data_IF_938031884495
#
_entry.id   IF_938031884495
#
_cell.length_a   1.000
_cell.length_b   1.000
_cell.length_c   1.000
_cell.angle_alpha   90.00
_cell.angle_beta   90.00
_cell.angle_gamma   90.00
#
_symmetry.space_group_name_H-M   'P 1'
#
loop_
_entity.id
_entity.type
_entity.pdbx_description
1 polymer ?
#
# COMPACT_ATOMS: atom_id res chain seq x y z
N UNK A 1 -27.28 -61.68 44.82
CA UNK A 1 -26.97 -62.90 44.58
C UNK A 1 -26.26 -62.84 42.96
N UNK A 2 -25.07 -62.58 42.62
CA UNK A 2 -23.76 -63.39 42.54
C UNK A 2 -23.90 -64.20 41.28
N UNK A 3 -22.71 -64.48 39.81
CA UNK A 3 -21.97 -64.12 39.96
C UNK A 3 -21.07 -63.57 38.77
N UNK A 4 -20.35 -62.66 38.59
CA UNK A 4 -18.86 -62.97 37.98
C UNK A 4 -18.67 -62.90 36.92
N UNK A 5 -17.55 -62.50 36.09
CA UNK A 5 -17.08 -62.41 34.58
C UNK A 5 -16.35 -63.10 33.97
N UNK A 6 -15.72 -63.21 32.60
CA UNK A 6 -14.78 -63.58 32.11
C UNK A 6 -13.67 -62.10 31.55
N UNK A 7 -12.79 -62.20 32.69
CA UNK A 7 -11.33 -61.58 31.98
C UNK A 7 -10.90 -62.43 31.01
N UNK A 8 -10.17 -61.37 30.21
CA UNK A 8 -8.85 -61.67 29.46
C UNK A 8 -8.09 -60.73 29.49
N UNK A 9 -6.97 -60.51 30.54
CA UNK A 9 -6.11 -59.90 31.02
C UNK A 9 -5.10 -59.43 29.93
N UNK A 10 -4.07 -58.14 29.98
CA UNK A 10 -3.55 -57.31 29.51
C UNK A 10 -2.09 -57.75 29.91
N UNK A 11 -0.97 -57.25 29.67
CA UNK A 11 -0.07 -56.19 29.96
C UNK A 11 0.48 -55.49 29.33
N UNK A 12 0.85 -53.98 29.20
CA UNK A 12 1.49 -53.25 29.91
C UNK A 12 3.00 -53.40 29.43
N UNK A 13 3.51 -52.14 28.71
CA UNK A 13 4.00 -50.80 28.97
C UNK A 13 4.96 -50.12 28.00
N UNK A 14 5.91 -49.88 28.47
CA UNK A 14 5.89 -47.70 27.79
C UNK A 14 7.21 -47.11 27.29
N UNK A 15 6.64 -45.73 27.04
CA UNK A 15 8.17 -45.01 26.43
C UNK A 15 8.60 -45.44 25.11
N UNK A 16 8.28 -43.87 24.20
CA UNK A 16 9.54 -42.50 24.56
C UNK A 16 8.67 -41.67 23.48
N UNK A 17 8.74 -40.25 24.29
CA UNK A 17 9.21 -39.21 23.98
C UNK A 17 9.62 -38.59 22.24
N UNK A 18 8.66 -37.37 21.81
CA UNK A 18 8.73 -36.25 20.84
C UNK A 18 9.73 -36.08 21.06
N UNK A 19 10.84 -35.97 19.88
CA UNK A 19 11.84 -35.06 19.47
C UNK A 19 11.89 -33.58 18.33
N UNK A 20 12.43 -32.52 18.91
CA UNK A 20 11.94 -31.37 18.36
C UNK A 20 13.36 -31.67 17.50
N UNK A 21 12.89 -31.03 16.30
CA UNK A 21 14.31 -30.67 15.00
C UNK A 21 14.34 -29.06 15.07
N UNK A 22 15.60 -28.77 15.73
CA UNK A 22 16.12 -27.59 15.64
C UNK A 22 16.83 -27.15 13.62
N UNK A 23 17.11 -26.09 13.18
CA UNK A 23 17.18 -26.14 12.01
C UNK A 23 18.64 -26.38 11.85
N UNK A 24 19.55 -26.66 11.10
CA UNK A 24 21.25 -27.06 10.93
C UNK A 24 21.31 -25.60 9.86
N UNK A 25 22.02 -24.51 10.08
CA UNK A 25 23.15 -23.63 9.28
C UNK A 25 23.97 -24.34 8.46
N UNK A 26 23.98 -24.04 7.35
CA UNK A 26 25.23 -24.73 6.50
C UNK A 26 26.00 -23.37 6.31
N UNK A 27 27.23 -23.60 6.78
CA UNK A 27 28.63 -22.42 6.62
C UNK A 27 28.57 -23.05 4.92
N UNK A 28 28.72 -22.40 3.79
CA UNK A 28 29.61 -22.57 2.53
C UNK A 28 30.78 -22.13 2.77
N UNK A 29 31.93 -23.07 2.71
CA UNK A 29 33.21 -22.73 2.26
C UNK A 29 33.54 -22.32 0.93
N UNK A 30 34.11 -21.64 0.53
CA UNK A 30 34.41 -21.54 -0.22
C UNK A 30 36.12 -22.43 -1.11
N UNK A 31 35.55 -22.93 -2.05
CA UNK A 31 36.77 -23.95 -2.52
C UNK A 31 37.35 -23.31 -4.30
N UNK A 32 38.14 -22.85 -4.98
CA UNK A 32 38.86 -22.71 -6.00
C UNK A 32 39.30 -23.67 -6.41
N UNK A 33 38.71 -23.64 -7.55
CA UNK A 33 39.82 -24.33 -7.81
C UNK A 33 40.06 -24.25 -9.78
N UNK A 34 41.27 -24.52 -10.14
CA UNK A 34 41.53 -23.85 -11.70
C UNK A 34 41.36 -24.42 -12.64
N UNK A 35 41.35 -23.62 -14.16
CA UNK A 35 40.83 -24.72 -15.38
C UNK A 35 42.13 -25.93 -16.13
N UNK A 36 40.83 -26.62 -16.86
CA UNK A 36 42.05 -27.26 -18.10
C UNK A 36 41.00 -27.88 -19.03
N UNK A 37 40.68 -27.25 -20.48
CA UNK A 37 40.13 -27.03 -21.45
C UNK A 37 39.82 -28.38 -21.58
N UNK A 38 38.89 -28.61 -22.53
CA UNK A 38 38.84 -29.72 -23.60
C UNK A 38 36.93 -29.48 -24.45
N UNK A 39 37.36 -28.60 -25.68
CA UNK A 39 36.80 -28.16 -26.56
C UNK A 39 35.44 -29.79 -27.06
N UNK A 40 34.25 -29.02 -26.21
CA UNK A 40 32.75 -30.25 -27.29
C UNK A 40 32.09 -29.53 -27.76
N UNK A 41 32.29 -29.91 -29.17
CA UNK A 41 30.75 -28.86 -30.30
C UNK A 41 29.72 -29.26 -29.82
N UNK A 42 29.53 -30.18 -29.10
CA UNK A 42 28.26 -31.04 -29.01
C UNK A 42 27.14 -31.06 -27.43
N UNK A 43 27.00 -29.33 -27.18
CA UNK A 43 25.92 -28.86 -25.96
C UNK A 43 25.38 -28.31 -26.27
N UNK A 44 23.77 -28.86 -26.19
CA UNK A 44 22.76 -27.51 -26.00
C UNK A 44 23.10 -26.14 -25.12
N UNK A 45 22.79 -25.24 -25.36
CA UNK A 45 23.16 -23.83 -24.55
C UNK A 45 22.16 -24.31 -23.37
N UNK A 46 23.17 -24.42 -22.84
CA UNK A 46 22.80 -24.12 -21.20
C UNK A 46 21.95 -22.65 -20.66
N UNK A 47 20.53 -23.08 -20.55
CA UNK A 47 20.01 -21.78 -19.66
C UNK A 47 20.80 -21.22 -19.07
N UNK A 48 21.00 -19.62 -19.80
CA UNK A 48 22.02 -18.67 -19.05
C UNK A 48 21.07 -18.01 -17.87
N UNK A 49 21.62 -18.68 -16.63
CA UNK A 49 20.67 -18.24 -15.54
C UNK A 49 21.15 -17.13 -15.44
N UNK A 50 21.06 -16.38 -15.92
CA UNK A 50 20.78 -14.66 -15.50
C UNK A 50 19.87 -14.55 -14.34
N UNK A 51 20.50 -14.92 -13.02
CA UNK A 51 20.05 -14.49 -11.95
C UNK A 51 20.22 -12.89 -12.22
N UNK A 52 18.86 -12.66 -12.90
CA UNK A 52 18.28 -10.87 -13.18
C UNK A 52 17.96 -10.05 -12.14
N UNK A 53 18.89 -10.18 -11.02
CA UNK A 53 18.39 -9.42 -9.75
C UNK A 53 18.42 -8.09 -10.33
N UNK A 54 17.31 -7.35 -10.30
CA UNK A 54 16.45 -6.50 -10.22
C UNK A 54 17.30 -5.27 -9.39
N UNK A 55 17.82 -4.77 -9.50
CA UNK A 55 18.50 -3.54 -8.77
C UNK A 55 17.49 -2.44 -8.29
N UNK A 56 17.26 -2.19 -6.84
CA UNK A 56 16.43 -0.89 -6.37
C UNK A 56 17.29 -0.17 -5.92
N UNK A 57 17.49 0.98 -7.21
CA UNK A 57 17.96 2.28 -7.01
C UNK A 57 16.64 3.59 -6.36
N UNK A 58 17.34 4.23 -5.18
CA UNK A 58 16.86 5.08 -4.84
C UNK A 58 16.38 6.09 -5.42
N UNK A 59 15.17 7.32 -5.75
CA UNK A 59 14.70 7.81 -6.40
C UNK A 59 15.94 9.40 -6.48
N UNK A 60 16.72 9.75 -5.12
CA UNK A 60 17.76 10.67 -4.76
C UNK A 60 18.77 10.09 -5.77
N UNK A 61 19.21 9.13 -6.16
CA UNK A 61 20.24 8.40 -6.76
C UNK A 61 20.38 8.46 -8.49
N UNK A 62 18.89 8.32 -9.09
CA UNK A 62 18.59 8.23 -10.29
C UNK A 62 19.08 9.27 -11.13
N UNK A 63 19.65 9.00 -12.11
CA UNK A 63 20.41 10.05 -13.07
C UNK A 63 19.13 10.57 -14.22
N UNK A 64 19.58 11.79 -14.74
CA UNK A 64 18.63 11.90 -15.82
C UNK A 64 19.21 11.23 -17.38
N UNK A 65 17.83 11.23 -18.03
CA UNK A 65 18.53 11.44 -19.50
C UNK A 65 19.57 12.07 -20.39
N UNK A 66 20.95 11.83 -21.24
CA UNK A 66 21.54 12.62 -22.26
C UNK A 66 20.67 13.27 -23.08
N UNK A 67 19.68 12.31 -23.65
CA UNK A 67 18.99 12.67 -24.74
C UNK A 67 17.61 11.91 -24.54
N UNK A 68 16.61 12.85 -23.41
CA UNK A 68 15.15 12.02 -23.15
C UNK A 68 14.64 12.26 -24.43
N UNK A 69 14.21 13.12 -25.40
CA UNK A 69 13.72 12.92 -26.54
C UNK A 69 13.56 12.06 -27.27
N UNK A 70 14.92 11.55 -27.50
CA UNK A 70 15.09 10.38 -28.36
C UNK A 70 14.75 8.81 -27.13
N UNK A 71 15.10 9.29 -26.04
CA UNK A 71 14.48 8.20 -25.10
C UNK A 71 13.24 7.08 -24.98
N UNK A 72 11.93 8.74 -25.24
CA UNK A 72 10.76 8.59 -25.00
C UNK A 72 9.84 7.38 -25.80
N UNK A 73 10.41 7.12 -27.25
CA UNK A 73 9.94 5.84 -27.61
C UNK A 73 10.11 4.63 -27.35
N UNK A 74 11.49 4.26 -26.88
CA UNK A 74 12.33 3.28 -26.59
C UNK A 74 11.89 2.93 -24.90
N UNK A 75 11.32 3.90 -24.01
CA UNK A 75 10.12 3.66 -22.87
C UNK A 75 9.17 2.78 -23.39
N UNK A 76 8.28 3.31 -24.62
CA UNK A 76 6.85 3.28 -24.64
C UNK A 76 7.57 1.25 -25.37
N UNK A 77 8.18 1.23 -25.92
CA UNK A 77 8.95 -0.14 -26.59
C UNK A 77 8.90 -1.04 -25.54
N UNK A 78 9.90 -0.88 -24.87
CA UNK A 78 9.93 -1.40 -23.64
C UNK A 78 8.82 -1.75 -22.01
N UNK A 79 7.92 -0.54 -22.47
CA UNK A 79 6.68 -0.69 -21.26
C UNK A 79 6.02 -2.17 -22.08
N UNK A 80 5.74 -1.88 -23.19
CA UNK A 80 5.06 -3.22 -23.83
C UNK A 80 5.25 -4.28 -24.11
N UNK A 81 6.66 -4.71 -23.53
CA UNK A 81 7.23 -5.99 -23.98
C UNK A 81 6.77 -6.90 -22.86
N UNK A 82 6.65 -7.87 -23.36
CA UNK A 82 6.22 -9.73 -22.81
C UNK A 82 7.39 -10.24 -21.71
N UNK A 83 8.62 -9.18 -21.78
CA UNK A 83 9.52 -9.71 -20.98
C UNK A 83 9.52 -9.08 -19.56
N UNK A 84 9.39 -9.56 -18.90
CA UNK A 84 9.11 -8.62 -17.44
C UNK A 84 10.49 -8.06 -16.76
N UNK A 85 11.65 -8.71 -17.39
CA UNK A 85 13.29 -7.96 -16.73
C UNK A 85 12.98 -6.75 -17.58
N UNK A 86 12.80 -6.32 -19.11
CA UNK A 86 12.56 -5.12 -20.08
C UNK A 86 11.98 -4.35 -19.12
N UNK A 87 10.68 -4.80 -19.02
CA UNK A 87 9.24 -4.22 -17.87
C UNK A 87 9.93 -3.10 -16.81
N UNK A 88 10.42 -4.17 -15.66
CA UNK A 88 11.29 -3.26 -14.81
C UNK A 88 12.02 -2.55 -15.19
N UNK A 89 13.15 -2.77 -16.06
CA UNK A 89 14.27 -1.58 -16.79
C UNK A 89 13.38 -0.51 -16.94
N UNK A 90 12.10 -0.79 -18.16
CA UNK A 90 11.64 0.38 -18.44
C UNK A 90 10.91 1.54 -17.36
N UNK A 91 10.09 0.68 -16.22
CA UNK A 91 9.41 1.26 -15.16
C UNK A 91 10.67 2.12 -14.34
N UNK A 92 11.87 1.77 -14.40
CA UNK A 92 13.07 2.25 -13.77
C UNK A 92 13.17 4.06 -15.13
N UNK A 93 12.96 3.49 -16.56
CA UNK A 93 13.36 4.85 -16.75
C UNK A 93 12.28 5.77 -17.08
N UNK A 94 10.85 5.10 -16.43
CA UNK A 94 9.46 5.73 -16.36
C UNK A 94 9.94 6.93 -14.91
N UNK A 95 10.67 5.89 -13.85
CA UNK A 95 11.15 6.77 -12.37
C UNK A 95 11.80 8.32 -12.82
N UNK A 96 12.68 7.91 -14.11
CA UNK A 96 14.01 9.15 -14.14
C UNK A 96 12.90 9.96 -15.07
N UNK A 97 12.09 9.72 -16.00
CA UNK A 97 10.90 10.73 -16.85
C UNK A 97 10.36 11.44 -16.10
N UNK A 98 9.40 10.68 -14.74
CA UNK A 98 8.97 11.83 -13.85
C UNK A 98 9.76 12.59 -13.10
N UNK A 99 10.94 12.71 -12.74
CA UNK A 99 11.64 13.11 -11.69
C UNK A 99 12.33 14.28 -12.96
N UNK A 100 13.10 14.30 -13.98
CA UNK A 100 13.80 14.82 -14.67
C UNK A 100 12.91 15.63 -15.91
N UNK A 101 12.08 14.91 -16.76
CA UNK A 101 11.29 14.78 -17.55
C UNK A 101 9.98 14.45 -18.28
N UNK A 102 9.02 15.24 -16.83
CA UNK A 102 7.56 15.17 -16.30
C UNK A 102 6.64 15.43 -17.52
N UNK A 103 7.51 16.96 -18.42
CA UNK A 103 6.45 16.52 -19.28
C UNK A 103 6.84 16.02 -21.02
N UNK A 104 7.79 15.37 -21.09
CA UNK A 104 7.50 14.04 -22.12
C UNK A 104 6.42 13.37 -21.85
N UNK A 105 6.75 12.75 -20.53
CA UNK A 105 5.82 11.59 -20.11
C UNK A 105 4.33 11.59 -19.88
N UNK A 106 4.08 13.35 -19.94
CA UNK A 106 2.39 13.80 -20.07
C UNK A 106 1.56 12.63 -21.20
N UNK A 107 2.22 13.13 -22.20
CA UNK A 107 1.49 12.66 -23.37
C UNK A 107 0.73 11.25 -23.07
N UNK A 108 1.67 10.28 -22.74
CA UNK A 108 1.62 8.91 -22.61
C UNK A 108 0.95 8.72 -20.99
N UNK A 109 1.05 9.62 -20.13
CA UNK A 109 0.88 9.34 -18.80
C UNK A 109 -0.38 7.95 -18.26
N UNK A 110 -1.61 8.01 -18.99
CA UNK A 110 -2.56 7.23 -18.69
C UNK A 110 -2.25 5.64 -19.34
N UNK A 111 -1.39 5.68 -20.09
CA UNK A 111 -0.72 4.36 -20.73
C UNK A 111 0.42 3.40 -19.96
N UNK A 112 1.33 4.45 -19.16
CA UNK A 112 1.96 4.31 -17.99
C UNK A 112 1.37 3.77 -17.03
N UNK A 113 0.36 4.45 -16.33
CA UNK A 113 -0.31 4.32 -15.20
C UNK A 113 -1.14 2.94 -15.85
N UNK A 114 -1.73 2.43 -16.45
CA UNK A 114 -1.67 0.93 -17.13
C UNK A 114 -0.85 0.09 -16.79
N UNK A 115 -0.01 0.39 -17.11
CA UNK A 115 1.28 -0.88 -17.06
C UNK A 115 1.89 -0.53 -15.77
N UNK A 116 1.75 0.39 -14.53
CA UNK A 116 2.13 0.50 -13.63
C UNK A 116 0.66 -1.05 -12.75
N UNK A 117 -0.51 -0.69 -12.96
CA UNK A 117 -1.39 -1.16 -12.51
C UNK A 117 -1.05 -2.42 -13.10
N UNK A 118 -1.01 -3.52 -14.47
CA UNK A 118 -0.82 -4.72 -14.45
C UNK A 118 0.79 -5.15 -14.02
N UNK A 119 1.39 -4.30 -13.67
CA UNK A 119 2.63 -4.39 -13.24
C UNK A 119 2.37 -5.12 -11.83
N UNK A 120 2.17 -4.00 -10.49
CA UNK A 120 1.15 -4.46 -9.56
C UNK A 120 0.67 -5.67 -9.59
N UNK A 121 0.02 -6.11 -10.17
CA UNK A 121 -1.06 -8.01 -10.29
C UNK A 121 -0.10 -8.50 -10.50
N UNK A 122 0.89 -8.37 -11.01
CA UNK A 122 2.34 -9.56 -11.88
C UNK A 122 2.52 -9.90 -10.17
N UNK A 123 2.97 -11.69 -9.98
CA UNK A 123 3.37 -12.48 -8.86
C UNK A 123 4.59 -12.35 -8.70
N UNK A 124 5.12 -11.38 -9.50
CA UNK A 124 6.88 -11.27 -9.46
C UNK A 124 6.98 -10.14 -8.56
N UNK A 125 7.76 -10.23 -7.44
CA UNK A 125 7.92 -8.80 -6.23
C UNK A 125 8.77 -7.60 -6.95
N UNK A 126 9.97 -8.53 -7.71
CA UNK A 126 10.45 -7.68 -8.17
C UNK A 126 9.98 -6.59 -9.39
N UNK A 127 8.75 -6.97 -10.12
CA UNK A 127 8.15 -6.25 -11.22
C UNK A 127 7.38 -5.24 -10.27
N UNK A 128 6.49 -6.21 -9.22
CA UNK A 128 5.42 -5.30 -8.12
C UNK A 128 5.98 -3.97 -8.03
N UNK A 129 7.25 -4.64 -7.07
CA UNK A 129 8.17 -3.66 -6.18
C UNK A 129 8.82 -2.36 -6.69
N UNK A 130 9.13 -2.56 -8.61
CA UNK A 130 9.61 -1.06 -8.96
C UNK A 130 8.33 -0.73 -9.63
N UNK A 131 7.24 -1.44 -9.97
CA UNK A 131 6.22 -0.73 -10.18
C UNK A 131 5.46 0.57 -9.34
N UNK A 132 5.21 0.19 -7.83
CA UNK A 132 5.29 0.64 -6.66
C UNK A 132 6.25 2.01 -6.66
N UNK A 133 7.42 1.96 -6.63
CA UNK A 133 8.89 2.85 -6.94
C UNK A 133 8.11 3.90 -7.96
N UNK A 134 7.73 3.39 -9.17
CA UNK A 134 7.51 4.29 -10.43
C UNK A 134 6.43 5.01 -9.98
N UNK A 135 5.14 4.38 -9.37
CA UNK A 135 4.28 4.67 -8.82
C UNK A 135 4.22 6.10 -7.82
N UNK A 136 5.17 6.10 -7.17
CA UNK A 136 5.41 7.37 -6.06
C UNK A 136 6.20 8.10 -6.84
N UNK A 137 7.24 8.14 -7.57
CA UNK A 137 7.64 8.91 -8.30
C UNK A 137 6.96 9.80 -9.43
N UNK A 138 5.92 8.97 -9.95
CA UNK A 138 4.66 9.55 -10.79
C UNK A 138 3.89 10.41 -9.66
N UNK A 139 3.57 10.26 -8.46
CA UNK A 139 2.90 10.66 -7.63
C UNK A 139 3.54 12.25 -7.34
N UNK A 140 4.70 12.42 -7.01
CA UNK A 140 5.56 13.92 -6.81
C UNK A 140 5.41 14.48 -8.44
N UNK A 141 5.70 13.88 -9.58
CA UNK A 141 6.00 14.46 -10.71
C UNK A 141 4.36 15.42 -11.20
N UNK A 142 3.49 14.47 -10.86
CA UNK A 142 2.30 14.85 -11.37
C UNK A 142 1.19 15.17 -10.45
N UNK A 143 1.05 15.29 -9.29
CA UNK A 143 0.39 15.08 -8.22
C UNK A 143 -1.43 15.30 -8.82
N UNK A 144 -2.04 17.13 -8.57
CA UNK A 144 -3.39 16.92 -8.63
C UNK A 144 -3.55 16.47 -10.50
N UNK A 145 -2.89 16.81 -10.95
CA UNK A 145 -2.91 16.22 -12.96
C UNK A 145 -3.61 14.93 -12.82
N UNK A 146 -3.24 14.24 -12.41
CA UNK A 146 -3.62 12.55 -12.36
C UNK A 146 -5.06 12.44 -11.76
N UNK A 147 -5.43 13.29 -11.30
CA UNK A 147 -7.17 13.51 -11.19
C UNK A 147 -7.90 14.10 -12.45
N UNK A 148 -7.02 14.89 -13.39
CA UNK A 148 -7.53 15.55 -14.75
C UNK A 148 -7.84 14.68 -15.70
N UNK A 149 -7.44 13.07 -15.44
CA UNK A 149 -7.75 12.51 -16.77
C UNK A 149 -9.25 12.14 -17.34
N UNK A 150 -9.26 11.95 -18.36
CA UNK A 150 -10.44 11.45 -18.76
C UNK A 150 -11.43 10.46 -18.67
N UNK A 151 -10.50 9.48 -18.34
CA UNK A 151 -10.72 8.61 -17.70
C UNK A 151 -10.24 8.28 -16.14
N UNK A 152 -11.32 8.82 -15.55
CA UNK A 152 -11.08 8.40 -13.83
C UNK A 152 -11.41 7.40 -13.23
N UNK A 153 -11.27 6.32 -14.39
CA UNK A 153 -11.11 4.77 -14.26
C UNK A 153 -9.60 4.02 -13.09
N UNK A 154 -8.84 4.70 -14.53
CA UNK A 154 -7.35 4.18 -14.36
C UNK A 154 -6.61 4.74 -12.84
N UNK A 155 -7.07 6.20 -12.42
CA UNK A 155 -6.24 5.95 -11.06
C UNK A 155 -7.18 5.80 -9.98
N UNK A 156 -8.28 5.05 -10.22
CA UNK A 156 -9.31 4.81 -9.14
C UNK A 156 -8.57 3.24 -8.86
N UNK A 157 -8.28 2.85 -10.26
CA UNK A 157 -7.73 0.95 -10.19
C UNK A 157 -6.06 1.08 -9.59
N UNK A 158 -5.52 2.02 -10.03
CA UNK A 158 -4.34 2.38 -9.36
C UNK A 158 -4.56 2.45 -7.61
N UNK A 159 -5.17 3.21 -7.05
CA UNK A 159 -5.19 3.53 -5.61
C UNK A 159 -5.87 2.13 -5.36
N UNK A 160 -6.65 1.55 -5.78
CA UNK A 160 -7.00 -0.02 -5.18
C UNK A 160 -5.93 -0.95 -5.12
N UNK A 161 -5.26 -1.04 -6.41
CA UNK A 161 -4.02 -1.92 -6.20
C UNK A 161 -2.97 -1.30 -5.61
N UNK A 162 -3.09 -0.14 -5.10
CA UNK A 162 -1.50 -0.25 -4.46
C UNK A 162 -1.79 -0.41 -2.75
N UNK A 163 -3.42 0.03 -2.30
CA UNK A 163 -4.11 -0.29 -0.70
C UNK A 163 -4.20 -1.97 -0.52
N UNK A 164 -3.90 -2.75 -2.03
CA UNK A 164 -4.00 -4.34 -1.56
C UNK A 164 -2.74 -4.77 -1.62
N UNK A 165 -1.73 -3.91 -1.87
CA UNK A 165 0.04 -4.19 -2.17
C UNK A 165 0.26 -3.93 -0.37
N UNK A 166 0.03 -2.73 -0.19
CA UNK A 166 0.13 -2.25 1.75
C UNK A 166 -0.56 -3.18 2.21
N UNK A 167 -1.65 -4.23 1.82
CA UNK A 167 -2.44 -5.07 2.45
C UNK A 167 -1.38 -6.52 2.84
N UNK A 168 -0.74 -6.73 1.95
CA UNK A 168 -0.63 -8.15 1.99
C UNK A 168 0.91 -8.73 3.24
N UNK A 169 0.98 -9.68 3.55
CA UNK A 169 2.07 -10.34 4.13
C UNK A 169 3.39 -10.22 3.78
N UNK A 170 3.84 -10.13 2.63
CA UNK A 170 4.91 -9.80 2.41
C UNK A 170 5.60 -8.67 2.75
N UNK A 171 6.20 -8.29 3.12
CA UNK A 171 6.76 -7.62 4.16
C UNK A 171 7.93 -6.26 2.79
N UNK A 172 8.38 -6.78 2.54
CA UNK A 172 9.03 -6.49 1.27
C UNK A 172 8.31 -5.14 0.63
N UNK A 173 7.15 -5.86 -0.46
CA UNK A 173 6.39 -5.21 -1.15
C UNK A 173 5.75 -4.15 -0.29
N UNK A 174 4.71 -4.92 0.62
CA UNK A 174 3.95 -3.91 1.83
C UNK A 174 4.76 -3.08 1.90
N UNK A 175 5.87 -2.59 2.71
CA UNK A 175 6.45 -1.30 3.02
C UNK A 175 6.67 -0.79 1.66
N UNK A 176 7.20 -1.05 0.65
CA UNK A 176 7.09 -0.18 -0.48
C UNK A 176 6.09 0.58 -0.49
N UNK A 177 4.83 -0.15 -0.71
CA UNK A 177 3.17 0.32 -1.05
C UNK A 177 3.23 1.18 -0.23
N UNK A 178 3.08 1.23 1.48
CA UNK A 178 2.84 2.22 2.61
C UNK A 178 3.67 3.69 2.10
N UNK A 179 5.05 3.34 1.72
CA UNK A 179 5.89 4.71 1.52
C UNK A 179 5.19 5.02 0.04
N UNK A 180 4.53 4.53 -0.57
CA UNK A 180 3.56 4.82 -2.08
C UNK A 180 2.41 5.98 -1.16
N UNK A 181 1.70 4.82 -0.51
CA UNK A 181 0.44 6.05 -0.15
C UNK A 181 0.91 6.92 0.39
N UNK A 182 2.30 7.09 1.27
CA UNK A 182 2.71 8.46 1.63
C UNK A 182 2.88 9.09 0.70
N UNK A 183 3.60 9.23 -0.30
CA UNK A 183 4.17 9.64 -1.19
C UNK A 183 3.00 10.51 -2.29
N UNK A 184 1.81 9.52 -1.92
CA UNK A 184 0.12 9.81 -2.72
C UNK A 184 -0.48 10.97 -2.08
N UNK A 185 -0.49 11.03 -0.51
CA UNK A 185 -0.80 11.75 0.48
C UNK A 185 0.17 13.53 -0.05
N UNK A 186 0.97 13.54 0.30
CA UNK A 186 2.29 14.42 -0.15
C UNK A 186 1.69 15.16 -1.79
N UNK A 187 1.97 14.54 -2.36
CA UNK A 187 1.85 15.03 -3.59
C UNK A 187 0.18 15.74 -4.30
N UNK A 188 -0.38 15.04 -3.75
CA UNK A 188 -2.32 15.72 -4.47
C UNK A 188 -2.75 16.27 -3.32
N UNK A 189 -3.67 17.36 -3.36
CA UNK A 189 -4.00 17.96 -2.89
C UNK A 189 -5.49 17.01 -1.59
N UNK A 190 -5.43 17.88 -0.65
CA UNK A 190 -6.12 16.71 0.43
C UNK A 190 -7.65 16.29 0.33
N UNK A 191 -8.39 17.71 -0.26
CA UNK A 191 -10.34 17.62 -0.45
C UNK A 191 -9.93 16.48 -1.90
N UNK A 192 -9.30 16.54 -2.99
CA UNK A 192 -9.63 15.76 -4.23
C UNK A 192 -9.13 14.25 -3.66
N UNK A 193 -8.29 14.07 -3.04
CA UNK A 193 -7.83 12.92 -2.61
C UNK A 193 -8.61 12.10 -1.38
N UNK A 194 -8.51 12.90 -0.55
CA UNK A 194 -9.79 11.91 -0.11
C UNK A 194 -11.56 11.77 -0.72
N UNK A 195 -11.96 12.36 -1.21
CA UNK A 195 -12.96 12.17 -2.45
C UNK A 195 -12.56 10.77 -3.20
N UNK A 196 -11.20 10.76 -3.84
CA UNK A 196 -11.29 9.36 -4.41
C UNK A 196 -11.01 7.96 -3.16
N UNK A 197 -10.23 8.07 -1.91
CA UNK A 197 -10.16 7.32 -1.17
C UNK A 197 -11.36 7.21 -0.18
N UNK A 198 -12.66 7.72 -0.51
CA UNK A 198 -13.39 7.68 0.15
C UNK A 198 -14.48 6.39 0.18
N UNK A 199 -14.35 5.72 -1.23
CA UNK A 199 -15.22 4.76 -1.56
C UNK A 199 -14.03 3.26 -1.06
N UNK A 200 -12.84 3.57 -0.52
CA UNK A 200 -12.16 2.56 -0.08
C UNK A 200 -12.26 2.25 1.62
N UNK A 201 -12.83 2.74 2.38
CA UNK A 201 -13.38 2.78 3.71
C UNK A 201 -13.94 1.45 4.25
N UNK A 202 -15.36 1.25 2.77
CA UNK A 202 -16.20 0.24 3.03
C UNK A 202 -15.48 -0.71 2.45
N UNK A 203 -14.55 -1.20 1.91
CA UNK A 203 -14.06 -2.11 1.19
C UNK A 203 -13.99 -3.81 2.25
N UNK A 204 -14.76 -5.03 1.66
CA UNK A 204 -14.81 -5.99 1.98
C UNK A 204 -13.42 -6.67 3.19
N UNK A 205 -12.33 -6.09 2.63
CA UNK A 205 -11.01 -6.57 2.88
C UNK A 205 -10.82 -5.74 4.19
N UNK A 206 -10.82 -6.11 5.43
CA UNK A 206 -10.09 -5.06 6.49
C UNK A 206 -8.93 -4.25 6.49
N UNK A 207 -8.04 -5.44 6.06
CA UNK A 207 -6.37 -4.38 6.05
C UNK A 207 -6.56 -3.30 4.80
N UNK A 208 -7.16 -3.59 3.47
CA UNK A 208 -7.62 -2.32 2.65
C UNK A 208 -8.45 -1.38 3.33
N UNK A 209 -9.41 -1.26 4.15
CA UNK A 209 -10.35 -0.01 4.90
C UNK A 209 -9.34 0.39 5.79
N UNK A 210 -8.47 -0.55 6.60
CA UNK A 210 -7.34 0.31 7.43
C UNK A 210 -6.16 0.82 6.82
N UNK A 211 -5.93 0.39 5.54
CA UNK A 211 -5.02 1.72 4.95
C UNK A 211 -5.82 3.12 4.16
N UNK A 212 -6.84 2.44 3.90
CA UNK A 212 -7.51 3.33 3.01
C UNK A 212 -8.21 5.02 4.43
N UNK A 213 -7.82 4.38 5.51
CA UNK A 213 -8.27 5.15 6.74
C UNK A 213 -7.58 5.92 6.97
N UNK A 214 -6.09 4.83 7.37
CA UNK A 214 -4.77 5.83 7.58
C UNK A 214 -4.60 6.94 6.38
N UNK A 215 -4.62 6.71 5.16
CA UNK A 215 -4.06 7.64 4.26
C UNK A 215 -5.42 8.85 4.08
N UNK A 216 -6.87 8.98 4.65
CA UNK A 216 -7.30 9.50 4.67
C UNK A 216 -7.64 10.04 6.04
N UNK A 217 -6.84 10.03 6.94
CA UNK A 217 -6.74 10.85 8.46
C UNK A 217 -5.30 11.28 7.83
N UNK A 218 -4.87 11.26 7.10
CA UNK A 218 -3.29 11.75 6.81
C UNK A 218 -4.01 13.13 6.04
N UNK A 219 -4.81 12.84 5.20
CA UNK A 219 -5.00 13.56 3.95
C UNK A 219 -5.79 14.82 4.89
N UNK A 220 -6.56 14.27 5.77
CA UNK A 220 -7.58 15.30 6.68
C UNK A 220 -7.12 16.48 7.39
N UNK A 221 -5.62 15.49 8.28
CA UNK A 221 -5.10 16.10 8.94
C UNK A 221 -3.87 17.55 8.46
N UNK A 222 -4.04 17.42 7.26
CA UNK A 222 -3.80 18.27 6.20
C UNK A 222 -4.42 19.73 5.94
N UNK A 223 -5.42 19.66 5.84
CA UNK A 223 -6.54 20.63 5.32
C UNK A 223 -7.17 21.36 6.64
N UNK A 224 -7.38 22.53 6.19
CA UNK A 224 -7.60 23.73 7.12
C UNK A 224 -9.46 23.21 7.15
N UNK A 225 -9.73 24.19 8.19
CA UNK A 225 -11.40 23.98 8.50
C UNK A 225 -12.16 24.59 6.92
N UNK A 226 -11.67 25.28 6.31
CA UNK A 226 -12.60 25.20 5.32
C UNK A 226 -12.76 24.29 4.48
N UNK A 227 -11.69 23.58 4.27
CA UNK A 227 -11.92 22.41 3.39
C UNK A 227 -12.12 21.14 3.62
N UNK A 228 -12.52 20.97 5.49
CA UNK A 228 -12.99 20.17 6.01
C UNK A 228 -14.89 20.48 6.14
N UNK A 229 -14.85 21.66 6.24
CA UNK A 229 -16.31 22.20 6.26
C UNK A 229 -16.65 21.56 4.16
N UNK A 230 -15.81 22.25 3.52
CA UNK A 230 -16.45 21.71 2.00
C UNK A 230 -16.18 20.47 1.80
N UNK A 231 -15.76 19.25 2.20
CA UNK A 231 -16.13 17.84 2.49
C UNK A 231 -17.69 17.47 3.15
N UNK A 232 -17.54 18.64 4.25
CA UNK A 232 -18.35 18.28 5.11
C UNK A 232 -18.23 17.68 6.57
N UNK A 233 -18.33 17.90 8.03
CA UNK A 233 -18.22 17.76 8.96
C UNK A 233 -19.19 16.36 9.41
N UNK A 234 -20.45 16.17 9.04
CA UNK A 234 -21.11 15.06 9.16
C UNK A 234 -20.84 13.81 8.35
N UNK A 235 -20.34 14.04 6.94
CA UNK A 235 -19.76 12.63 6.52
C UNK A 235 -18.43 12.01 6.89
N UNK A 236 -17.77 12.90 7.16
CA UNK A 236 -16.16 12.92 8.06
C UNK A 236 -16.67 12.30 9.72
N UNK A 237 -17.44 12.85 10.25
CA UNK A 237 -17.94 12.22 11.24
C UNK A 237 -18.50 10.78 11.68
N UNK A 238 -19.82 10.68 10.61
CA UNK A 238 -20.21 9.30 10.08
C UNK A 238 -18.93 8.54 9.31
N UNK A 239 -18.25 8.30 8.89
CA UNK A 239 -17.14 7.92 8.11
C UNK A 239 -16.13 7.20 9.74
N UNK A 240 -15.85 8.28 10.39
CA UNK A 240 -14.94 7.79 11.13
C UNK A 240 -15.90 6.97 12.78
N UNK A 241 -16.90 7.09 12.71
CA UNK A 241 -18.29 6.49 13.74
C UNK A 241 -17.96 5.14 13.60
N UNK A 242 -17.94 4.74 11.82
CA UNK A 242 -17.97 3.62 11.43
C UNK A 242 -16.26 2.71 11.66
N UNK A 243 -15.71 3.73 11.10
CA UNK A 243 -13.72 2.69 11.27
C UNK A 243 -13.48 2.94 12.73
N UNK A 244 -14.26 3.34 14.24
CA UNK A 244 -14.25 3.13 15.30
C UNK A 244 -14.42 2.16 15.98
N UNK A 245 -15.31 1.41 14.87
CA UNK A 245 -15.65 -0.01 15.40
C UNK A 245 -15.62 -0.88 14.40
N UNK A 246 -13.68 -0.82 13.41
CA UNK A 246 -13.13 -1.45 12.52
C UNK A 246 -12.59 -2.56 13.93
N UNK A 247 -12.18 -4.02 13.47
CA UNK A 247 -11.31 -4.92 13.94
C UNK A 247 -9.82 -4.79 13.43
N UNK A 248 -9.66 -3.84 12.75
CA UNK A 248 -8.02 -3.64 12.66
C UNK A 248 -7.74 -2.01 14.24
N UNK A 249 -7.01 -2.22 14.67
CA UNK A 249 -6.30 -0.81 15.29
C UNK A 249 -5.52 0.10 14.95
N UNK A 250 -5.26 0.07 13.50
CA UNK A 250 -4.90 1.11 12.45
C UNK A 250 -6.47 1.63 12.04
N UNK A 251 -6.90 1.37 11.87
CA UNK A 251 -7.95 1.54 11.47
C UNK A 251 -8.96 2.83 12.96
N UNK A 252 -9.09 1.92 13.99
CA UNK A 252 -10.21 2.90 14.72
C UNK A 252 -8.29 3.79 15.19
N UNK A 253 -7.36 3.80 14.88
CA UNK A 253 -6.70 5.00 15.30
C UNK A 253 -6.66 6.30 14.50
N UNK A 254 -6.86 5.96 12.82
CA UNK A 254 -7.23 6.54 11.99
C UNK A 254 -8.66 7.22 12.24
N UNK A 255 -9.31 6.80 12.85
CA UNK A 255 -10.97 7.26 12.85
C UNK A 255 -10.39 8.00 14.34
N UNK A 256 -9.84 8.21 14.94
CA UNK A 256 -9.36 8.77 15.98
C UNK A 256 -8.81 10.52 15.55
N UNK A 257 -8.42 10.40 14.51
CA UNK A 257 -7.33 11.70 14.35
C UNK A 257 -8.38 12.03 13.39
N UNK A 258 -9.16 11.66 12.76
CA UNK A 258 -10.15 12.44 12.11
C UNK A 258 -11.33 13.02 12.92
N UNK A 259 -11.59 12.44 14.12
CA UNK A 259 -12.60 12.92 14.93
C UNK A 259 -11.89 14.14 15.05
N UNK A 260 -10.88 13.82 15.89
CA UNK A 260 -10.13 15.45 16.43
C UNK A 260 -9.70 16.30 15.43
N UNK A 261 -10.02 15.96 14.10
CA UNK A 261 -9.29 17.14 13.43
C UNK A 261 -10.78 17.92 12.62
N UNK A 262 -12.47 17.11 12.71
CA UNK A 262 -13.58 17.20 12.54
C UNK A 262 -13.84 18.29 13.82
N UNK A 263 -13.86 17.95 15.01
CA UNK A 263 -13.71 18.79 16.55
C UNK A 263 -13.08 19.94 16.26
N UNK A 264 -11.48 19.58 16.03
CA UNK A 264 -10.71 20.54 15.41
C UNK A 264 -11.71 21.68 14.47
N UNK A 265 -12.04 21.56 13.59
CA UNK A 265 -12.90 22.36 12.67
C UNK A 265 -14.49 22.78 13.32
N UNK A 266 -15.07 21.75 13.78
CA UNK A 266 -16.22 22.43 14.64
C UNK A 266 -16.17 23.49 15.51
N UNK A 267 -14.99 23.36 16.14
CA UNK A 267 -14.67 24.62 17.82
C UNK A 267 -14.41 25.78 17.14
N UNK A 268 -13.61 25.92 16.15
CA UNK A 268 -13.26 27.22 15.46
C UNK A 268 -14.38 27.82 14.92
N UNK A 269 -15.49 27.45 14.70
CA UNK A 269 -16.66 28.53 14.85
C UNK A 269 -17.59 28.43 16.18
N UNK A 270 -17.09 27.64 17.38
CA UNK A 270 -18.36 27.48 18.15
C UNK A 270 -17.38 28.40 19.31
N UNK A 271 -17.60 29.15 19.55
CA UNK A 271 -16.49 30.22 20.47
C UNK A 271 -17.19 29.96 22.39
N UNK A 272 -18.60 29.71 22.44
CA UNK A 272 -19.39 29.91 23.55
C UNK A 272 -19.22 28.79 24.24
N UNK A 273 -19.63 27.62 24.35
CA UNK A 273 -19.75 26.41 24.88
C UNK A 273 -18.76 25.23 23.83
N UNK A 274 -17.75 24.49 23.58
CA UNK A 274 -17.61 24.38 22.20
C UNK A 274 -17.58 22.53 22.06
N UNK A 275 -18.01 22.11 23.81
CA UNK A 275 -17.94 20.74 24.50
C UNK A 275 -19.30 20.46 24.46
N UNK A 276 -20.32 21.50 25.10
CA UNK A 276 -21.71 20.60 25.00
C UNK A 276 -22.77 20.81 23.57
N UNK A 277 -21.99 21.92 22.80
CA UNK A 277 -22.34 22.04 21.25
C UNK A 277 -21.68 20.76 20.33
N UNK A 278 -20.41 19.92 20.93
CA UNK A 278 -20.22 19.12 20.22
C UNK A 278 -21.07 17.68 20.71
N UNK A 279 -21.09 17.24 21.61
CA UNK A 279 -21.76 16.48 22.26
C UNK A 279 -23.49 16.40 21.66
N UNK A 280 -24.58 18.20 21.41
CA UNK A 280 -25.44 17.57 20.44
C UNK A 280 -25.14 17.43 18.94
N UNK A 281 -24.28 18.07 18.93
CA UNK A 281 -24.10 17.91 17.23
C UNK A 281 -23.80 15.99 17.42
N UNK A 282 -22.78 15.59 18.06
CA UNK A 282 -22.33 14.28 17.85
C UNK A 282 -23.99 13.08 18.01
N UNK A 283 -24.71 13.78 18.70
CA UNK A 283 -26.39 12.81 19.31
C UNK A 283 -27.49 13.54 18.18
N UNK A 284 -27.16 14.43 17.48
CA UNK A 284 -27.70 14.72 15.75
C UNK A 284 -27.33 14.15 15.01
N UNK A 285 -26.19 13.60 14.12
CA UNK A 285 -25.82 13.33 13.39
C UNK A 285 -25.41 11.95 13.64
N UNK A 286 -25.37 10.93 14.64
CA UNK A 286 -24.96 9.93 14.76
C UNK A 286 -25.90 8.91 15.49
N UNK A 287 -26.05 7.68 15.50
CA UNK A 287 -26.72 6.84 16.04
C UNK A 287 -26.61 6.83 17.62
N UNK A 288 -27.62 6.65 18.81
CA UNK A 288 -27.66 6.58 19.91
C UNK A 288 -26.00 5.63 20.57
N UNK A 289 -25.60 4.46 19.62
CA UNK A 289 -24.88 3.64 20.15
C UNK A 289 -23.33 4.55 19.56
N UNK A 290 -23.32 5.38 18.52
CA UNK A 290 -22.32 5.71 17.78
C UNK A 290 -21.80 7.24 18.57
N UNK A 291 -22.54 8.07 18.99
CA UNK A 291 -22.59 9.06 19.77
C UNK A 291 -21.69 8.90 20.71
N UNK A 292 -22.27 8.21 21.75
CA UNK A 292 -21.18 8.11 22.90
C UNK A 292 -19.54 8.42 23.16
N UNK A 293 -19.29 7.09 21.81
CA UNK A 293 -17.80 6.61 21.52
C UNK A 293 -17.14 8.24 21.06
N UNK A 294 -17.79 8.74 19.94
CA UNK A 294 -16.80 9.74 19.53
C UNK A 294 -17.18 10.94 20.67
N UNK A 295 -17.98 11.28 21.46
CA UNK A 295 -17.80 12.24 22.39
C UNK A 295 -16.29 11.91 23.54
N UNK A 296 -16.44 10.63 24.03
CA UNK A 296 -15.31 10.31 24.97
C UNK A 296 -13.58 10.23 23.66
N UNK A 297 -13.74 10.14 22.61
CA UNK A 297 -12.58 10.23 21.72
C UNK A 297 -11.83 11.70 22.35
N UNK A 298 -12.66 12.66 22.10
CA UNK A 298 -12.60 14.25 22.18
C UNK A 298 -12.06 14.24 23.58
N UNK A 299 -13.06 13.75 24.54
CA UNK A 299 -12.47 14.22 26.53
C UNK A 299 -11.47 13.41 26.28
N UNK A 300 -11.11 12.65 25.88
CA UNK A 300 -10.29 11.64 26.23
C UNK A 300 -8.08 12.24 26.00
N UNK A 301 -8.80 13.16 24.51
CA UNK A 301 -7.21 14.14 24.51
C UNK A 301 -6.42 14.88 25.00
N UNK A 302 -7.33 15.55 26.03
CA UNK A 302 -7.18 16.48 26.33
C UNK A 302 -6.31 16.33 27.87
#
# INVERSE_FOLDING_TARGET
MALRPIDNALPITPDNLRTKKHPKVSIQTHKRASEIGIHDENKAPLPQSVDASVDYIASENLKPFQDPESNIQSLIEGLDSKDWVKVCKSLNDVRRFSLYHSSLLLPVLEKVILVVIKAMKNPRSALCKTSIMAASDIFDAFGGKLLDSTDSSAFDQLLLQLLLKASQDKKFVCEEADKSLTALVNSIAPLPLLRKLHGFVNHGNLRVRAKAAVSISNSVSKMGSDKIGEFGLVPLLQMASDLLNDRLPEAREAARSIVFSVYKAFSENEKLNPEETWQSFCETNLSTIQAPSMIKVVSSSQ
#
